data_IF_937022920149
#
_entry.id   IF_937022920149
#
_cell.length_a   1.000
_cell.length_b   1.000
_cell.length_c   1.000
_cell.angle_alpha   90.00
_cell.angle_beta   90.00
_cell.angle_gamma   90.00
#
_symmetry.space_group_name_H-M   'P 1'
#
loop_
_entity.id
_entity.type
_entity.pdbx_description
1 polymer ?
#
# COMPACT_ATOMS: atom_id res chain seq x y z
N UNK A 1 36.27 -9.08 -20.59
CA UNK A 1 34.46 -9.79 -20.02
C UNK A 1 35.05 -8.92 -18.91
N UNK A 2 33.76 -7.77 -18.59
CA UNK A 2 33.79 -7.59 -16.71
C UNK A 2 33.01 -9.34 -16.15
N UNK A 3 34.23 -8.88 -15.14
CA UNK A 3 33.27 -10.54 -14.29
C UNK A 3 31.70 -10.21 -13.78
N UNK A 4 31.39 -11.39 -14.08
CA UNK A 4 29.65 -11.68 -13.95
C UNK A 4 29.81 -11.21 -11.91
N UNK A 5 29.14 -10.63 -11.47
CA UNK A 5 29.41 -10.07 -10.31
C UNK A 5 27.52 -10.59 -9.81
N UNK A 6 27.39 -11.39 -8.69
CA UNK A 6 26.17 -12.03 -8.33
C UNK A 6 26.50 -11.05 -7.70
N UNK A 7 24.31 -10.62 -7.44
CA UNK A 7 23.91 -9.69 -6.57
C UNK A 7 22.61 -10.28 -5.26
N UNK A 8 23.30 -10.13 -4.06
CA UNK A 8 22.73 -11.12 -2.74
C UNK A 8 21.70 -10.04 -2.85
N UNK A 9 20.30 -11.26 -1.83
CA UNK A 9 19.45 -10.88 -1.93
C UNK A 9 18.89 -11.42 -0.21
N UNK A 10 18.65 -11.02 0.60
CA UNK A 10 17.46 -11.29 1.77
C UNK A 10 16.37 -12.39 1.54
N UNK A 11 16.18 -13.04 2.26
CA UNK A 11 15.11 -13.48 2.53
C UNK A 11 13.87 -12.95 1.95
N UNK A 12 12.57 -13.22 1.68
CA UNK A 12 11.38 -12.84 1.31
C UNK A 12 10.99 -12.22 3.04
N UNK A 13 10.89 -10.89 3.43
CA UNK A 13 9.97 -10.03 4.43
C UNK A 13 8.38 -9.82 4.31
N UNK A 14 8.02 -9.80 5.61
CA UNK A 14 6.67 -8.96 5.20
C UNK A 14 6.50 -7.69 6.17
N UNK A 15 5.94 -6.11 5.70
CA UNK A 15 5.91 -5.19 6.82
C UNK A 15 4.20 -4.89 6.65
N UNK A 16 4.06 -4.65 7.79
CA UNK A 16 2.86 -4.13 7.63
C UNK A 16 2.57 -2.70 8.35
N UNK A 17 1.21 -2.13 7.79
CA UNK A 17 1.14 -0.70 7.85
C UNK A 17 -0.44 -0.46 8.67
N UNK A 18 -0.58 0.56 9.67
CA UNK A 18 -1.97 0.40 10.04
C UNK A 18 -2.62 1.92 9.62
N UNK A 19 -3.68 2.25 9.15
CA UNK A 19 -4.26 3.42 8.88
C UNK A 19 -5.54 3.04 9.39
N UNK A 20 -5.94 4.16 11.03
CA UNK A 20 -6.71 4.41 11.42
C UNK A 20 -7.66 5.91 11.36
N UNK A 21 -8.51 6.07 10.83
CA UNK A 21 -9.49 7.10 10.37
C UNK A 21 -9.65 8.00 11.90
N UNK A 22 -9.69 7.36 12.63
CA UNK A 22 -9.75 7.83 14.69
C UNK A 22 -8.61 9.13 15.15
N UNK A 23 -7.41 8.37 14.36
CA UNK A 23 -6.35 8.83 14.75
C UNK A 23 -5.57 9.56 13.65
N UNK A 24 -5.68 9.30 12.36
CA UNK A 24 -5.19 10.29 11.73
C UNK A 24 -6.10 10.89 10.54
N UNK A 25 -7.12 11.14 10.93
CA UNK A 25 -8.18 11.78 9.77
C UNK A 25 -8.47 11.35 8.79
N UNK A 26 -9.42 12.35 7.65
CA UNK A 26 -9.24 11.15 6.51
C UNK A 26 -9.75 12.45 5.48
N UNK A 27 -9.34 14.00 5.39
CA UNK A 27 -9.36 15.03 4.98
C UNK A 27 -8.80 14.75 3.88
N UNK A 28 -9.84 15.63 2.08
CA UNK A 28 -8.78 14.78 1.10
C UNK A 28 -7.16 15.53 1.53
N UNK A 29 -6.03 14.45 0.88
CA UNK A 29 -5.07 14.76 0.95
C UNK A 29 -4.27 13.21 1.02
N UNK A 30 -2.72 13.71 1.58
CA UNK A 30 -1.40 12.97 1.45
C UNK A 30 -0.93 12.41 2.82
N UNK A 31 -1.34 10.99 3.02
CA UNK A 31 -0.99 10.38 4.73
C UNK A 31 0.07 9.29 4.57
N UNK A 32 1.18 9.10 5.31
CA UNK A 32 2.01 7.97 5.57
C UNK A 32 1.49 7.42 6.30
N UNK A 33 1.18 5.83 6.09
CA UNK A 33 0.39 5.12 7.23
C UNK A 33 1.63 4.27 7.91
N UNK A 34 1.34 4.14 9.81
CA UNK A 34 1.72 3.74 10.70
C UNK A 34 2.55 2.29 10.13
N UNK A 35 3.38 2.66 10.10
CA UNK A 35 4.62 1.20 9.42
C UNK A 35 6.06 1.19 9.14
N UNK A 36 6.96 0.33 8.78
CA UNK A 36 8.25 0.50 8.81
C UNK A 36 8.46 1.31 7.30
N UNK A 37 9.55 2.21 7.18
CA UNK A 37 10.29 2.39 5.88
C UNK A 37 10.93 1.54 5.37
N UNK A 38 10.07 1.30 4.56
CA UNK A 38 11.02 0.23 3.40
C UNK A 38 12.28 0.51 3.15
N UNK A 39 13.54 -0.02 3.24
CA UNK A 39 14.97 0.75 2.59
C UNK A 39 15.06 0.79 0.85
N UNK A 40 15.94 1.55 0.68
CA UNK A 40 16.33 1.73 -0.93
C UNK A 40 16.56 0.43 -1.16
N UNK A 41 16.36 -0.06 -2.56
CA UNK A 41 16.64 -1.48 -2.84
C UNK A 41 15.52 -2.45 -2.63
N UNK A 42 14.61 -2.37 -1.73
CA UNK A 42 13.77 -3.09 -1.53
C UNK A 42 12.60 -3.54 -2.95
N UNK A 43 12.39 -4.35 -3.16
CA UNK A 43 11.42 -5.41 -4.25
C UNK A 43 10.29 -5.56 -3.80
N UNK A 44 9.34 -5.06 -3.56
CA UNK A 44 8.01 -5.01 -3.37
C UNK A 44 7.61 -6.60 -4.18
N UNK A 45 6.81 -7.79 -3.55
CA UNK A 45 6.75 -9.23 -4.71
C UNK A 45 5.19 -9.12 -4.07
N UNK A 46 4.53 -8.74 -3.45
CA UNK A 46 3.38 -9.12 -2.53
C UNK A 46 2.58 -8.36 -2.18
N UNK A 47 0.88 -7.74 -1.92
CA UNK A 47 0.66 -6.90 -1.42
C UNK A 47 -0.96 -7.45 -0.91
N UNK A 48 -1.31 -7.25 0.44
CA UNK A 48 -2.91 -7.39 0.59
C UNK A 48 -3.36 -6.47 1.76
N UNK A 49 -4.58 -5.80 1.51
CA UNK A 49 -5.27 -5.61 2.87
C UNK A 49 -5.89 -6.20 3.75
N UNK A 50 -6.49 -6.07 5.32
CA UNK A 50 -6.89 -6.48 5.96
C UNK A 50 -7.83 -5.37 6.23
N UNK A 51 -9.20 -5.45 6.42
CA UNK A 51 -10.24 -3.77 6.49
C UNK A 51 -10.36 -4.85 8.01
N UNK A 52 -10.28 -3.75 8.80
CA UNK A 52 -10.97 -4.25 10.22
C UNK A 52 -12.43 -3.21 10.56
N UNK A 53 -12.27 -2.42 9.55
CA UNK A 53 -13.90 -1.35 9.71
C UNK A 53 -13.95 -0.52 8.08
N UNK A 54 -14.67 -1.18 7.64
CA UNK A 54 -14.73 -0.51 6.00
C UNK A 54 -14.82 1.26 6.38
N UNK A 55 -14.19 2.18 5.42
CA UNK A 55 -14.08 3.50 5.03
C UNK A 55 -15.89 3.71 5.44
N UNK A 56 -15.92 5.18 5.92
CA UNK A 56 -17.61 5.47 5.48
C UNK A 56 -16.64 7.40 5.67
N UNK A 57 -17.92 8.15 4.82
CA UNK A 57 -17.76 9.30 4.70
C UNK A 57 -19.36 9.83 5.20
N UNK A 58 -19.63 11.46 5.58
CA UNK A 58 -20.52 11.93 6.07
C UNK A 58 -21.12 12.41 4.88
N UNK A 59 -21.23 11.88 4.04
CA UNK A 59 -22.63 11.96 3.14
C UNK A 59 -22.42 12.06 1.47
N UNK A 60 -21.02 12.81 1.55
CA UNK A 60 -20.07 13.17 0.14
C UNK A 60 -20.27 11.74 -1.20
N UNK A 61 -19.90 10.72 -0.51
CA UNK A 61 -20.33 9.45 -1.55
C UNK A 61 -19.29 9.16 -2.81
N UNK A 62 -18.29 10.18 -2.43
CA UNK A 62 -17.24 10.44 -3.67
C UNK A 62 -16.01 9.99 -3.30
N UNK A 63 -15.54 9.72 -1.83
CA UNK A 63 -14.06 9.23 -1.57
C UNK A 63 -13.42 8.57 -2.13
N UNK A 64 -12.08 8.53 -3.00
CA UNK A 64 -11.29 7.84 -3.61
C UNK A 64 -10.32 7.23 -2.71
N UNK A 65 -9.73 6.41 -2.72
CA UNK A 65 -8.46 5.74 -1.91
C UNK A 65 -7.34 5.09 -2.74
N UNK A 66 -6.13 6.04 -2.83
CA UNK A 66 -4.78 5.03 -3.84
C UNK A 66 -3.98 4.85 -2.76
N UNK A 67 -3.05 4.07 -2.83
CA UNK A 67 -1.65 3.19 -2.16
C UNK A 67 -0.72 3.75 -3.00
N UNK A 68 0.93 3.54 -2.56
CA UNK A 68 1.77 3.44 -3.38
C UNK A 68 3.16 3.47 -2.66
N UNK A 69 4.21 3.24 -2.91
CA UNK A 69 5.27 3.80 -2.53
C UNK A 69 6.73 4.17 -3.87
N UNK A 70 6.54 3.93 -4.67
CA UNK A 70 7.38 4.11 -5.77
C UNK A 70 6.21 6.03 -6.41
N UNK A 71 5.45 5.25 -6.46
CA UNK A 71 4.34 6.61 -6.98
C UNK A 71 2.64 6.11 -6.10
N UNK A 72 1.98 6.91 -6.39
CA UNK A 72 0.97 7.24 -5.19
C UNK A 72 0.26 5.86 -5.30
N UNK A 73 0.18 5.08 -6.71
CA UNK A 73 -0.86 3.86 -7.07
C UNK A 73 -0.22 3.05 -7.35
N UNK A 74 1.12 2.60 -7.17
CA UNK A 74 1.58 1.26 -7.48
C UNK A 74 1.27 0.01 -6.78
N UNK A 75 0.64 -0.16 -5.67
CA UNK A 75 0.19 -0.25 -4.44
C UNK A 75 -1.37 -0.89 -4.64
N UNK A 76 -1.96 0.17 -4.75
CA UNK A 76 -3.44 0.24 -5.23
C UNK A 76 -3.93 1.52 -5.87
N UNK A 77 -4.59 0.94 -6.91
CA UNK A 77 -4.90 2.44 -8.05
C UNK A 77 -6.26 3.44 -7.34
N UNK A 78 -6.62 4.36 -7.45
CA UNK A 78 -7.40 4.75 -7.28
C UNK A 78 -8.98 4.09 -7.10
N UNK A 79 -9.29 3.97 -5.70
CA UNK A 79 -10.38 2.82 -5.73
C UNK A 79 -11.59 4.02 -5.04
N UNK A 80 -12.41 3.55 -5.20
CA UNK A 80 -13.68 4.15 -4.64
C UNK A 80 -13.87 3.67 -3.40
N UNK A 81 -13.65 4.45 -1.96
CA UNK A 81 -14.11 4.01 -0.86
C UNK A 81 -14.85 2.81 -0.34
N UNK A 82 -16.09 3.02 -1.16
CA UNK A 82 -17.43 1.89 -0.73
C UNK A 82 -16.94 0.71 -2.22
N UNK A 83 -16.18 0.66 -2.64
CA UNK A 83 -15.72 -0.38 -3.76
C UNK A 83 -14.40 -1.43 -3.19
N UNK A 84 -14.59 -2.59 -3.82
CA UNK A 84 -13.19 -3.39 -3.78
C UNK A 84 -12.09 -2.41 -3.94
N UNK A 85 -10.70 -2.27 -2.52
CA UNK A 85 -10.22 -3.90 -1.79
C UNK A 85 -11.19 -2.81 -0.18
N UNK A 86 -11.98 -1.94 -0.40
CA UNK A 86 -11.91 -1.08 0.76
C UNK A 86 -13.05 -1.63 1.54
N UNK A 87 -14.24 -2.04 0.70
CA UNK A 87 -16.11 -2.29 1.10
C UNK A 87 -16.42 -3.51 1.72
N UNK A 88 -15.08 -4.04 1.72
CA UNK A 88 -15.60 -5.88 2.20
C UNK A 88 -14.37 -5.96 3.95
N UNK A 89 -14.86 -6.05 5.05
CA UNK A 89 -14.44 -6.53 6.00
C UNK A 89 -13.56 -7.63 5.85
N UNK A 90 -12.25 -7.56 6.22
CA UNK A 90 -11.40 -8.84 5.91
C UNK A 90 -10.45 -8.66 5.07
N UNK A 91 -9.97 -10.05 4.58
CA UNK A 91 -8.58 -9.83 3.11
C UNK A 91 -9.56 -9.92 2.20
N UNK A 92 -8.01 -8.83 1.52
CA UNK A 92 -8.72 -8.61 0.03
C UNK A 92 -7.14 -8.34 -0.37
N UNK A 93 -6.89 -8.68 -1.43
CA UNK A 93 -5.60 -8.26 -2.70
C UNK A 93 -5.63 -6.90 -2.60
N UNK A 94 -4.33 -6.29 -3.10
CA UNK A 94 -4.36 -5.03 -4.01
C UNK A 94 -4.05 -5.09 -5.08
N UNK A 95 -3.97 -4.20 -5.89
CA UNK A 95 -3.69 -4.26 -7.52
C UNK A 95 -2.11 -4.26 -7.45
N UNK A 96 -1.21 -3.56 -6.62
CA UNK A 96 0.28 -4.28 -6.61
C UNK A 96 0.25 -6.02 -7.45
N UNK A 97 1.84 -6.09 -7.12
CA UNK A 97 2.58 -6.80 -7.57
C UNK A 97 1.32 -8.21 -7.02
N UNK A 98 1.21 -9.20 -8.12
CA UNK A 98 0.85 -10.59 -7.20
C UNK A 98 1.59 -11.49 -7.65
N UNK A 99 2.10 -12.41 -6.33
CA UNK A 99 2.56 -13.81 -6.76
C UNK A 99 1.96 -14.28 -8.09
N UNK A 100 2.98 -14.80 -9.36
CA UNK A 100 2.70 -15.26 -10.10
C UNK A 100 2.20 -14.98 -11.31
N UNK A 101 1.97 -13.72 -11.06
CA UNK A 101 1.57 -12.70 -12.58
C UNK A 101 2.85 -12.29 -13.34
N UNK A 102 2.97 -12.03 -14.52
CA UNK A 102 3.81 -11.73 -15.21
C UNK A 102 4.55 -10.19 -14.89
N UNK A 103 3.47 -9.44 -14.38
CA UNK A 103 4.00 -8.24 -14.31
C UNK A 103 3.79 -7.49 -12.96
N UNK A 104 4.69 -6.89 -11.96
CA UNK A 104 4.25 -6.01 -10.85
C UNK A 104 5.19 -6.36 -9.98
N UNK A 105 6.39 -6.65 -10.22
CA UNK A 105 7.69 -5.93 -8.81
C UNK A 105 7.57 -4.59 -9.05
N UNK A 106 7.67 -3.72 -7.87
CA UNK A 106 8.10 -2.65 -7.54
C UNK A 106 9.28 -2.59 -6.95
N UNK A 107 10.68 -1.94 -7.61
CA UNK A 107 12.03 -1.82 -7.01
C UNK A 107 11.91 -0.29 -6.27
N UNK A 108 12.42 0.04 -5.25
CA UNK A 108 12.56 1.32 -4.66
C UNK A 108 13.28 1.81 -5.02
N UNK A 109 14.14 3.32 -5.19
CA UNK A 109 15.29 3.98 -5.23
C UNK A 109 15.47 4.46 -4.50
N UNK A 110 15.03 5.06 -3.65
CA UNK A 110 14.90 5.33 -1.67
C UNK A 110 14.35 4.61 -0.91
N UNK A 111 14.96 5.02 0.37
CA UNK A 111 13.85 4.45 1.63
C UNK A 111 12.46 4.92 1.19
N UNK A 112 11.21 4.66 1.62
CA UNK A 112 9.73 5.01 1.01
C UNK A 112 9.09 4.21 2.85
N UNK A 113 8.01 5.11 3.00
CA UNK A 113 6.70 4.71 3.55
C UNK A 113 6.00 4.34 2.71
N UNK A 114 5.00 4.08 3.26
CA UNK A 114 3.43 3.61 2.13
C UNK A 114 3.04 4.53 2.48
N UNK A 115 2.73 5.33 1.01
CA UNK A 115 2.19 6.74 0.99
C UNK A 115 0.34 6.24 0.63
N UNK A 116 -0.53 6.62 1.16
CA UNK A 116 -1.95 6.76 1.19
C UNK A 116 -2.60 8.01 0.77
N UNK A 117 -2.93 8.58 -0.45
CA UNK A 117 -3.96 9.33 -1.04
C UNK A 117 -5.46 8.91 -1.06
N UNK A 118 -6.24 10.22 -0.30
CA UNK A 118 -7.64 10.18 -0.05
C UNK A 118 -7.82 11.61 -1.11
N UNK A 119 -9.04 11.10 -2.23
CA UNK A 119 -8.99 12.36 -3.19
C UNK A 119 -10.70 12.11 -3.15
N UNK A 120 -10.89 13.45 -3.45
CA UNK A 120 -12.79 13.47 -4.07
C UNK A 120 -13.58 14.10 -2.96
N UNK A 121 -13.23 13.20 -1.48
CA UNK A 121 -14.37 13.71 -0.79
C UNK A 121 -13.82 13.07 0.57
N UNK A 122 -13.81 13.81 1.87
CA UNK A 122 -13.07 12.95 2.82
C UNK A 122 -14.15 11.94 3.61
N UNK A 123 -13.27 11.03 4.58
CA UNK A 123 -13.61 10.43 4.91
C UNK A 123 -13.53 10.33 6.63
N UNK A 124 -14.41 9.87 7.27
CA UNK A 124 -14.87 10.46 8.81
C UNK A 124 -14.25 8.89 9.80
N UNK A 125 -14.32 7.85 9.31
CA UNK A 125 -14.68 6.27 9.75
C UNK A 125 -13.85 5.51 8.50
N UNK A 126 -13.72 4.36 9.18
CA UNK A 126 -12.39 3.06 8.75
C UNK A 126 -11.21 2.49 10.02
N UNK A 127 -10.69 1.63 9.59
CA UNK A 127 -9.05 1.14 9.86
C UNK A 127 -9.42 0.19 8.71
N UNK A 128 -7.68 -0.23 8.46
CA UNK A 128 -7.48 -1.51 7.88
C UNK A 128 -6.00 -1.20 7.99
N UNK A 129 -5.29 -2.66 7.41
CA UNK A 129 -3.91 -2.72 8.00
C UNK A 129 -3.64 -3.51 6.46
N UNK A 130 -2.57 -2.35 5.83
CA UNK A 130 -1.79 -3.24 4.53
C UNK A 130 -0.26 -3.98 5.11
N UNK A 131 -0.33 -4.96 4.10
CA UNK A 131 0.84 -6.10 3.90
C UNK A 131 1.37 -5.75 2.97
N UNK A 132 2.42 -5.62 2.97
CA UNK A 132 3.61 -5.62 1.95
C UNK A 132 4.83 -6.77 2.35
N UNK A 133 4.48 -8.07 0.94
CA UNK A 133 6.36 -9.01 1.04
C UNK A 133 7.22 -7.85 0.09
N UNK A 134 8.70 -7.92 0.45
CA UNK A 134 9.49 -7.39 -0.59
C UNK A 134 10.60 -8.42 0.11
N UNK A 135 11.71 -7.78 -0.61
CA UNK A 135 12.85 -8.74 -0.49
C UNK A 135 13.94 -7.37 -0.57
N UNK A 136 15.31 -7.40 -0.50
CA UNK A 136 16.28 -6.46 -0.38
C UNK A 136 17.33 -6.79 -1.18
N UNK A 137 18.01 -6.12 -2.29
CA UNK A 137 19.06 -6.48 -2.62
C UNK A 137 20.54 -5.27 -2.72
N UNK A 138 21.60 -5.74 -2.79
CA UNK A 138 22.42 -5.14 -2.91
C UNK A 138 22.62 -4.55 -4.62
#
# INVERSE_FOLDING_TARGET
PAPLMGRKSTAKLTATYEYDFRRQGGDIGNFILRGPTLPNNAIITDCWIDVITAPATDGQGTAAISLGFASATDIQTSANYNGAPYSTEGLADLAGPEPGTESGYIKLTSAAGLLMTIATGGLTAGRFFVSVEFIVTD
#
